data_IF_936300355781
#
_entry.id   IF_936300355781
#
_cell.length_a   1.000
_cell.length_b   1.000
_cell.length_c   1.000
_cell.angle_alpha   90.00
_cell.angle_beta   90.00
_cell.angle_gamma   90.00
#
_symmetry.space_group_name_H-M   'P 1'
#
loop_
_entity.id
_entity.type
_entity.pdbx_description
1 polymer ?
#
# COMPACT_ATOMS: atom_id res chain seq x y z
N UNK A 1 -10.73 41.53 -29.24
CA UNK A 1 -10.04 41.21 -27.80
C UNK A 1 -11.76 40.61 -27.18
N UNK A 2 -12.95 41.29 -27.61
CA UNK A 2 -14.05 40.93 -26.73
C UNK A 2 -14.79 39.96 -27.15
N UNK A 3 -14.81 38.99 -28.36
CA UNK A 3 -15.10 38.18 -28.47
C UNK A 3 -15.04 37.12 -28.20
N UNK A 4 -13.41 37.22 -28.33
CA UNK A 4 -12.51 35.92 -27.58
C UNK A 4 -12.78 35.37 -26.18
N UNK A 5 -12.98 36.55 -25.51
CA UNK A 5 -13.37 36.85 -24.06
C UNK A 5 -14.72 36.18 -23.97
N UNK A 6 -15.49 36.24 -24.76
CA UNK A 6 -17.07 35.70 -24.79
C UNK A 6 -17.66 33.87 -25.09
N UNK A 7 -16.31 33.79 -26.13
CA UNK A 7 -16.17 31.92 -26.31
C UNK A 7 -15.30 31.63 -25.31
N UNK A 8 -14.16 32.35 -24.38
CA UNK A 8 -13.67 31.10 -23.44
C UNK A 8 -14.77 31.45 -22.06
N UNK A 9 -15.94 32.57 -22.35
CA UNK A 9 -16.51 31.98 -20.94
C UNK A 9 -17.61 31.13 -21.54
N UNK A 10 -18.09 31.14 -22.85
CA UNK A 10 -19.12 30.20 -23.19
C UNK A 10 -18.73 28.96 -23.19
N UNK A 11 -17.39 28.60 -23.28
CA UNK A 11 -16.41 26.98 -22.57
C UNK A 11 -16.49 26.79 -21.50
N UNK A 12 -15.97 27.88 -20.86
CA UNK A 12 -16.28 27.38 -19.37
C UNK A 12 -17.22 27.25 -18.55
N UNK A 13 -18.54 27.70 -19.28
CA UNK A 13 -19.81 27.59 -18.75
C UNK A 13 -20.23 26.35 -19.27
N UNK A 14 -19.69 26.02 -20.60
CA UNK A 14 -20.31 24.37 -20.74
C UNK A 14 -19.33 23.22 -20.47
N UNK A 15 -18.05 23.64 -20.22
CA UNK A 15 -17.16 22.49 -19.02
C UNK A 15 -18.22 22.37 -17.49
N UNK A 16 -18.59 24.05 -16.91
CA UNK A 16 -18.73 23.89 -15.56
C UNK A 16 -20.33 22.98 -15.82
N UNK A 17 -21.33 23.50 -16.53
CA UNK A 17 -22.31 22.35 -17.01
C UNK A 17 -22.08 21.18 -17.11
N UNK A 18 -21.30 20.85 -18.08
CA UNK A 18 -20.70 19.03 -17.66
C UNK A 18 -20.43 18.10 -16.73
N UNK A 19 -19.19 19.26 -16.15
CA UNK A 19 -19.18 18.81 -14.78
C UNK A 19 -19.97 18.74 -13.74
N UNK A 20 -20.80 19.71 -13.80
CA UNK A 20 -22.41 19.52 -12.75
C UNK A 20 -22.82 18.33 -13.25
N UNK A 21 -23.15 18.07 -14.63
CA UNK A 21 -24.22 16.71 -15.15
C UNK A 21 -23.64 16.09 -14.58
N UNK A 22 -22.36 15.77 -14.88
CA UNK A 22 -21.56 14.26 -14.38
C UNK A 22 -21.14 14.19 -13.06
N UNK A 23 -20.99 14.93 -11.96
CA UNK A 23 -21.24 15.23 -10.83
C UNK A 23 -22.48 14.64 -10.60
N UNK A 24 -23.99 14.87 -10.90
CA UNK A 24 -25.23 14.50 -10.14
C UNK A 24 -26.32 13.08 -11.21
N UNK A 25 -24.82 12.96 -11.96
CA UNK A 25 -25.55 11.47 -12.34
C UNK A 25 -25.21 10.51 -11.59
N UNK A 26 -25.92 9.48 -11.36
CA UNK A 26 -26.47 8.53 -10.38
C UNK A 26 -25.39 7.28 -10.94
N UNK A 27 -24.29 6.97 -10.24
CA UNK A 27 -23.12 6.12 -10.41
C UNK A 27 -23.73 5.03 -10.87
N UNK A 28 -23.49 4.43 -11.79
CA UNK A 28 -24.01 2.25 -12.15
C UNK A 28 -23.49 1.65 -10.59
N UNK A 29 -24.59 0.70 -9.84
CA UNK A 29 -24.19 -0.06 -9.18
C UNK A 29 -23.22 -0.90 -10.02
N UNK A 30 -21.91 -0.61 -9.21
CA UNK A 30 -21.03 -2.00 -9.30
C UNK A 30 -20.83 -3.70 -8.85
N UNK A 31 -21.26 -4.24 -10.04
CA UNK A 31 -21.54 -5.86 -9.87
C UNK A 31 -19.85 -6.69 -9.57
N UNK A 32 -18.88 -5.85 -9.57
CA UNK A 32 -17.91 -6.64 -9.16
C UNK A 32 -17.78 -7.24 -8.04
N UNK A 33 -17.15 -8.91 -8.42
CA UNK A 33 -17.47 -9.69 -6.87
C UNK A 33 -15.94 -9.60 -6.41
N UNK A 34 -16.05 -8.68 -5.89
CA UNK A 34 -14.47 -8.06 -5.15
C UNK A 34 -14.52 -9.24 -3.61
N UNK A 35 -15.61 -9.37 -2.58
CA UNK A 35 -15.61 -10.16 -1.67
C UNK A 35 -15.42 -9.76 -0.66
N UNK A 36 -14.72 -8.59 -0.87
CA UNK A 36 -13.81 -7.61 0.75
C UNK A 36 -15.21 -7.41 1.63
N UNK A 37 -14.57 -7.23 3.00
CA UNK A 37 -15.73 -7.24 3.99
C UNK A 37 -15.81 -6.02 4.14
N UNK A 38 -15.34 -4.75 3.38
CA UNK A 38 -15.68 -3.29 3.58
C UNK A 38 -16.41 -3.08 2.29
N UNK A 39 -16.44 -3.92 1.14
CA UNK A 39 -17.34 -3.30 0.12
C UNK A 39 -18.94 -3.54 0.75
N UNK A 40 -19.64 -2.13 0.38
CA UNK A 40 -21.29 -2.63 0.22
C UNK A 40 -21.73 -2.71 -1.06
N UNK A 41 -20.97 -3.03 -1.98
CA UNK A 41 -21.23 -3.12 -3.41
C UNK A 41 -22.12 -5.09 -3.53
N UNK A 42 -22.93 -5.10 -4.03
CA UNK A 42 -23.85 -6.85 -3.81
C UNK A 42 -22.70 -7.73 -3.79
N UNK A 43 -21.84 -7.89 -4.66
CA UNK A 43 -20.70 -8.63 -4.52
C UNK A 43 -19.50 -8.97 -3.63
N UNK A 44 -19.24 -7.69 -2.34
CA UNK A 44 -18.97 -7.56 -1.64
C UNK A 44 -19.54 -8.50 -0.31
N UNK A 45 -18.61 -8.65 1.04
CA UNK A 45 -19.42 -9.82 2.08
C UNK A 45 -19.29 -8.39 3.33
N UNK A 46 -19.71 -7.23 3.26
CA UNK A 46 -19.91 -6.39 4.50
C UNK A 46 -20.56 -6.90 5.49
N UNK A 47 -21.52 -7.63 4.62
CA UNK A 47 -23.28 -7.85 5.70
C UNK A 47 -22.65 -8.89 6.38
N UNK A 48 -22.56 -10.03 5.88
CA UNK A 48 -21.82 -11.47 6.50
C UNK A 48 -20.52 -10.93 7.48
N UNK A 49 -19.77 -10.04 7.34
CA UNK A 49 -18.98 -9.67 8.04
C UNK A 49 -19.16 -9.14 9.41
N UNK A 50 -19.95 -8.23 9.06
CA UNK A 50 -20.92 -7.81 10.20
C UNK A 50 -21.64 -8.59 11.31
N UNK A 51 -22.49 -9.44 10.40
CA UNK A 51 -23.26 -10.37 11.26
C UNK A 51 -22.18 -11.77 11.79
N UNK A 52 -21.26 -11.67 11.28
CA UNK A 52 -20.36 -13.38 11.34
C UNK A 52 -20.30 -13.26 12.85
N UNK A 53 -20.03 -12.64 14.26
CA UNK A 53 -19.89 -12.30 15.31
C UNK A 53 -20.96 -12.98 15.87
N UNK A 54 -22.27 -12.86 15.87
CA UNK A 54 -23.80 -13.29 16.14
C UNK A 54 -24.19 -14.80 15.49
N UNK A 55 -23.73 -14.49 14.22
CA UNK A 55 -23.75 -16.11 13.22
C UNK A 55 -22.77 -17.46 14.16
N UNK A 56 -21.87 -16.93 14.52
CA UNK A 56 -20.89 -17.84 14.96
C UNK A 56 -21.03 -18.21 16.40
N UNK A 57 -21.90 -17.36 16.98
CA UNK A 57 -21.81 -17.00 18.67
C UNK A 57 -20.53 -16.68 19.41
N UNK A 58 -19.92 -15.39 18.61
CA UNK A 58 -18.24 -15.59 18.78
C UNK A 58 -17.87 -14.39 19.17
N UNK A 59 -17.54 -13.52 20.22
CA UNK A 59 -16.98 -11.87 20.03
C UNK A 59 -15.51 -11.88 19.28
N UNK A 60 -14.77 -12.70 18.85
CA UNK A 60 -13.40 -12.91 18.60
C UNK A 60 -13.76 -13.49 17.02
N UNK A 61 -13.87 -12.11 16.38
CA UNK A 61 -13.39 -12.22 15.04
C UNK A 61 -12.57 -11.32 14.36
N UNK A 62 -11.40 -11.83 13.90
CA UNK A 62 -10.16 -11.15 13.33
C UNK A 62 -9.94 -11.65 11.38
N UNK A 63 -9.25 -9.85 11.32
CA UNK A 63 -9.27 -9.72 9.86
C UNK A 63 -8.15 -10.17 9.83
N UNK A 64 -7.71 -11.13 8.89
CA UNK A 64 -5.98 -11.49 8.51
C UNK A 64 -5.67 -10.71 7.07
N UNK A 65 -4.57 -10.63 7.09
CA UNK A 65 -4.05 -9.67 5.88
C UNK A 65 -2.56 -9.95 5.14
N UNK A 66 -2.04 -11.66 5.94
CA UNK A 66 -1.12 -12.14 5.87
C UNK A 66 -1.31 -13.80 4.86
N UNK A 67 -0.58 -14.38 4.10
CA UNK A 67 -0.34 -15.15 4.11
C UNK A 67 -0.93 -16.66 4.96
N UNK A 68 -1.48 -17.74 4.46
CA UNK A 68 -2.03 -18.53 5.44
C UNK A 68 -0.52 -19.37 6.29
N UNK A 69 0.12 -19.27 5.97
CA UNK A 69 1.67 -19.90 6.18
C UNK A 69 2.14 -18.23 7.04
N UNK A 70 2.12 -17.24 7.03
CA UNK A 70 2.56 -16.39 7.79
C UNK A 70 1.80 -16.59 8.74
N UNK A 71 0.93 -16.18 8.55
CA UNK A 71 -0.45 -15.85 10.12
C UNK A 71 -0.45 -17.18 10.98
N UNK A 72 0.12 -18.68 10.33
CA UNK A 72 -0.48 -19.70 11.01
C UNK A 72 0.94 -19.96 11.70
N UNK A 73 2.28 -19.73 11.13
CA UNK A 73 3.92 -19.88 12.03
C UNK A 73 4.57 -18.88 12.51
N UNK A 74 3.81 -17.61 11.72
CA UNK A 74 4.74 -15.98 12.31
C UNK A 74 5.75 -15.75 11.41
N UNK A 75 6.26 -17.06 10.76
CA UNK A 75 7.71 -16.54 9.70
C UNK A 75 6.88 -15.89 9.00
N UNK A 76 7.66 -15.24 7.87
CA UNK A 76 7.99 -14.04 6.71
C UNK A 76 7.22 -15.49 5.60
N UNK A 77 6.88 -15.47 4.88
CA UNK A 77 6.86 -16.22 3.54
C UNK A 77 7.79 -16.09 2.78
N UNK A 78 8.75 -17.12 2.55
CA UNK A 78 9.87 -17.53 1.83
C UNK A 78 9.29 -16.96 0.09
N UNK A 79 10.66 -15.94 -0.22
CA UNK A 79 9.82 -14.69 -1.11
C UNK A 79 9.80 -15.70 -2.88
N UNK A 80 8.71 -16.25 -2.73
CA UNK A 80 8.12 -17.10 -4.23
C UNK A 80 8.09 -16.14 -5.21
N UNK A 81 9.31 -16.37 -6.10
CA UNK A 81 9.50 -15.86 -7.21
C UNK A 81 8.34 -16.23 -8.00
N UNK A 82 7.56 -15.14 -7.89
CA UNK A 82 6.00 -15.67 -9.10
C UNK A 82 6.71 -16.33 -10.22
N UNK A 83 6.87 -17.63 -10.60
CA UNK A 83 6.51 -18.69 -11.38
C UNK A 83 4.45 -17.75 -12.12
N UNK A 84 4.66 -17.04 -13.09
CA UNK A 84 3.50 -16.57 -13.72
C UNK A 84 4.52 -17.59 -14.27
N UNK A 85 3.07 -18.84 -14.17
CA UNK A 85 2.97 -19.56 -15.75
C UNK A 85 2.02 -18.95 -16.80
N UNK A 86 2.72 -17.92 -17.26
CA UNK A 86 2.20 -17.46 -18.85
C UNK A 86 2.16 -19.00 -19.37
N UNK A 87 1.12 -20.03 -19.65
CA UNK A 87 1.08 -20.90 -21.13
C UNK A 87 0.55 -19.81 -22.15
N UNK A 88 1.54 -19.11 -22.88
CA UNK A 88 1.04 -19.38 -24.32
C UNK A 88 0.94 -19.71 -24.62
N UNK A 89 -0.28 -19.36 -25.79
CA UNK A 89 -0.96 -21.00 -26.83
C UNK A 89 -0.24 -21.14 -28.03
N UNK A 90 0.49 -21.94 -27.67
CA UNK A 90 1.94 -22.26 -29.16
C UNK A 90 0.91 -22.75 -30.20
N UNK A 91 0.69 -21.97 -31.44
CA UNK A 91 0.27 -21.97 -32.41
C UNK A 91 1.60 -22.54 -33.38
N UNK A 92 1.79 -23.50 -33.42
CA UNK A 92 2.62 -24.55 -34.44
C UNK A 92 2.40 -24.16 -36.10
N UNK A 93 3.01 -23.37 -36.55
CA UNK A 93 3.43 -22.94 -37.86
C UNK A 93 4.89 -23.50 -38.04
N UNK A 94 4.82 -24.89 -38.86
CA UNK A 94 6.02 -25.72 -39.63
C UNK A 94 6.28 -25.04 -40.27
N UNK A 95 7.48 -24.84 -40.77
CA UNK A 95 8.43 -24.32 -41.86
C UNK A 95 9.95 -24.71 -41.65
N UNK A 96 9.58 -26.23 -42.82
CA UNK A 96 10.60 -26.62 -43.23
C UNK A 96 11.47 -25.79 -43.68
N UNK A 97 12.90 -25.77 -43.48
CA UNK A 97 14.23 -25.62 -45.00
C UNK A 97 15.24 -26.28 -44.14
N UNK A 98 15.93 -26.65 -45.06
CA UNK A 98 16.47 -28.15 -45.34
C UNK A 98 17.86 -27.01 -44.81
N UNK A 99 19.19 -27.54 -44.88
CA UNK A 99 20.49 -27.91 -44.95
C UNK A 99 21.63 -28.17 -44.18
N UNK A 100 22.02 -29.61 -44.31
CA UNK A 100 23.22 -30.31 -44.96
C UNK A 100 24.73 -29.87 -43.87
N UNK A 101 25.03 -30.90 -43.26
CA UNK A 101 26.52 -31.11 -43.59
C UNK A 101 27.17 -30.73 -42.22
N UNK A 102 27.90 -30.59 -41.43
CA UNK A 102 28.90 -32.14 -41.58
C UNK A 102 29.64 -32.65 -40.27
N UNK A 103 29.98 -34.28 -39.92
CA UNK A 103 30.72 -34.23 -38.67
C UNK A 103 32.45 -34.66 -39.10
N UNK A 104 33.15 -34.88 -38.15
CA UNK A 104 33.28 -36.01 -37.99
C UNK A 104 33.42 -36.47 -36.04
N UNK A 105 33.04 -37.35 -35.63
CA UNK A 105 34.18 -38.65 -34.90
C UNK A 105 35.08 -38.08 -33.46
N UNK A 106 34.54 -38.33 -32.23
CA UNK A 106 35.85 -39.88 -32.50
C UNK A 106 35.31 -40.05 -30.86
N UNK A 107 34.93 -41.19 -30.43
CA UNK A 107 35.63 -42.36 -29.76
C UNK A 107 35.99 -42.33 -27.71
N UNK A 108 35.42 -42.81 -27.35
CA UNK A 108 35.75 -43.87 -26.50
C UNK A 108 34.92 -44.13 -24.99
N UNK A 109 34.09 -44.64 -25.25
CA UNK A 109 34.79 -45.84 -24.07
C UNK A 109 34.48 -46.11 -22.23
N UNK A 110 33.54 -46.83 -22.00
CA UNK A 110 33.25 -47.71 -20.99
C UNK A 110 32.38 -47.74 -19.75
N UNK A 111 31.25 -48.31 -19.81
CA UNK A 111 30.94 -49.00 -18.97
C UNK A 111 29.91 -48.63 -17.70
N UNK A 112 28.94 -49.81 -17.62
CA UNK A 112 28.23 -50.25 -17.10
C UNK A 112 28.35 -49.90 -15.32
N UNK A 113 27.54 -48.97 -14.59
CA UNK A 113 26.58 -50.16 -13.77
C UNK A 113 25.10 -49.41 -13.71
N UNK A 114 24.69 -50.80 -13.41
CA UNK A 114 23.29 -50.68 -12.78
C UNK A 114 23.16 -50.65 -11.56
N UNK A 115 22.29 -49.43 -10.83
CA UNK A 115 21.82 -49.81 -9.49
C UNK A 115 20.34 -48.81 -9.38
N UNK A 116 19.72 -49.81 -8.92
CA UNK A 116 18.50 -49.64 -8.27
C UNK A 116 18.92 -48.30 -7.07
N UNK A 117 18.37 -47.46 -7.86
CA UNK A 117 17.89 -45.98 -6.48
C UNK A 117 16.70 -45.46 -6.25
N UNK A 118 16.42 -46.23 -5.58
CA UNK A 118 16.09 -45.67 -4.15
C UNK A 118 15.05 -44.38 -4.88
N UNK A 119 13.88 -43.99 -5.02
CA UNK A 119 13.64 -42.35 -5.17
C UNK A 119 13.49 -41.79 -3.78
N UNK A 120 14.95 -41.12 -3.71
CA UNK A 120 14.60 -40.30 -2.65
C UNK A 120 13.84 -38.98 -2.99
N UNK A 121 12.58 -39.15 -2.01
CA UNK A 121 11.92 -38.26 -1.50
C UNK A 121 12.85 -36.92 -1.26
N UNK A 122 13.21 -36.04 -2.19
CA UNK A 122 13.46 -34.73 -1.97
C UNK A 122 12.91 -33.97 -0.52
N UNK A 123 13.76 -34.14 0.36
CA UNK A 123 13.09 -33.29 1.90
C UNK A 123 12.94 -31.97 1.59
N UNK A 124 11.90 -31.30 1.27
CA UNK A 124 11.80 -29.73 0.93
C UNK A 124 12.45 -29.51 2.71
N UNK A 125 12.77 -28.81 2.60
CA UNK A 125 13.55 -27.53 3.65
C UNK A 125 12.91 -26.44 4.08
N UNK A 126 11.56 -27.11 4.05
CA UNK A 126 10.43 -26.13 4.46
C UNK A 126 10.20 -26.44 6.16
N UNK A 127 10.64 -25.33 7.20
CA UNK A 127 10.41 -25.36 8.44
C UNK A 127 9.00 -26.84 9.11
N UNK A 128 9.60 -27.56 9.79
CA UNK A 128 8.35 -28.28 10.01
C UNK A 128 7.09 -27.30 10.87
N UNK A 129 5.75 -28.17 10.43
CA UNK A 129 5.01 -27.72 10.87
C UNK A 129 4.68 -27.65 12.28
N UNK A 130 5.93 -28.21 13.09
CA UNK A 130 5.57 -28.31 14.46
C UNK A 130 5.30 -26.41 15.62
N UNK A 131 5.94 -25.50 14.52
CA UNK A 131 5.98 -23.59 14.48
C UNK A 131 4.68 -23.57 14.73
N UNK A 132 3.35 -23.79 14.71
CA UNK A 132 2.06 -23.16 14.43
C UNK A 132 2.15 -22.96 15.98
N UNK A 133 2.11 -21.04 15.84
CA UNK A 133 1.73 -20.23 17.18
C UNK A 133 0.45 -19.94 17.52
N UNK A 134 -0.49 -21.19 16.86
CA UNK A 134 -2.18 -21.33 17.41
C UNK A 134 -1.94 -21.48 18.77
N UNK A 135 -2.67 -20.35 19.77
CA UNK A 135 -3.10 -21.09 21.12
C UNK A 135 -4.25 -20.84 21.24
N UNK A 136 -4.95 -22.08 21.15
CA UNK A 136 -6.59 -22.63 21.10
C UNK A 136 -7.00 -23.20 20.18
N UNK A 137 -8.04 -23.38 19.82
CA UNK A 137 -8.84 -24.12 18.70
C UNK A 137 -9.41 -22.52 18.22
N UNK A 138 -9.22 -22.44 16.62
CA UNK A 138 -9.72 -21.32 16.12
C UNK A 138 -10.37 -21.73 14.65
N UNK A 139 -11.47 -21.12 13.95
CA UNK A 139 -11.89 -20.97 12.86
C UNK A 139 -11.33 -20.08 11.79
N UNK A 140 -10.88 -20.74 10.46
CA UNK A 140 -10.20 -19.88 9.49
C UNK A 140 -11.29 -19.79 8.27
N UNK A 141 -11.49 -18.55 8.03
CA UNK A 141 -12.95 -18.49 6.47
C UNK A 141 -12.30 -17.42 5.62
N UNK A 142 -12.03 -18.37 4.50
CA UNK A 142 -11.82 -18.00 3.27
C UNK A 142 -13.03 -17.67 2.20
N UNK A 143 -13.78 -16.42 1.79
CA UNK A 143 -14.52 -16.16 1.04
C UNK A 143 -14.06 -15.96 -0.39
N UNK A 144 -13.86 -16.33 -1.45
CA UNK A 144 -13.63 -15.45 -2.33
C UNK A 144 -13.68 -16.59 -3.81
N UNK A 145 -13.63 -15.69 -5.15
CA UNK A 145 -14.08 -16.29 -6.20
C UNK A 145 -13.20 -17.80 -6.66
N UNK A 146 -11.87 -17.48 -6.61
CA UNK A 146 -10.83 -18.66 -6.26
C UNK A 146 -10.11 -18.08 -5.16
N UNK A 147 -9.91 -19.49 -4.80
CA UNK A 147 -9.38 -19.66 -3.94
C UNK A 147 -7.47 -20.77 -3.88
N UNK A 148 -6.86 -19.59 -4.62
CA UNK A 148 -5.12 -19.50 -4.66
C UNK A 148 -4.33 -19.44 -3.04
N UNK A 149 -3.83 -20.69 -3.43
CA UNK A 149 -3.19 -20.88 -1.81
C UNK A 149 -1.51 -21.75 -2.33
N UNK A 150 -0.38 -21.49 -1.95
CA UNK A 150 0.78 -21.92 -2.18
C UNK A 150 1.19 -23.26 -1.57
N UNK A 151 2.29 -24.10 -1.92
CA UNK A 151 2.51 -24.99 -1.14
C UNK A 151 2.60 -24.84 0.08
N UNK A 152 3.03 -23.75 0.79
CA UNK A 152 3.32 -23.73 1.72
C UNK A 152 1.80 -23.31 2.62
N UNK A 153 1.29 -22.48 1.79
CA UNK A 153 0.17 -22.04 2.51
C UNK A 153 -0.77 -23.81 3.22
N UNK A 154 -0.99 -24.65 1.79
CA UNK A 154 -1.85 -25.72 2.10
C UNK A 154 -0.88 -26.77 3.38
N UNK A 155 0.18 -26.87 3.02
CA UNK A 155 0.87 -27.75 4.56
C UNK A 155 0.63 -26.70 6.11
N UNK A 156 0.86 -25.57 5.90
CA UNK A 156 0.36 -24.85 7.04
C UNK A 156 -0.95 -24.86 7.50
N UNK A 157 -2.09 -25.34 6.51
CA UNK A 157 -3.54 -25.38 6.15
C UNK A 157 -4.18 -27.00 6.83
N UNK A 158 -3.31 -27.63 6.41
CA UNK A 158 -3.51 -29.20 6.75
C UNK A 158 -2.68 -29.51 8.33
N UNK A 159 -1.77 -28.70 8.92
CA UNK A 159 -1.70 -28.83 9.65
C UNK A 159 -2.29 -28.28 11.02
N UNK A 160 -2.71 -26.88 10.45
CA UNK A 160 -3.79 -26.46 11.10
C UNK A 160 -4.78 -27.20 11.59
N UNK A 161 -5.55 -27.72 10.36
CA UNK A 161 -6.10 -28.37 10.76
C UNK A 161 -6.33 -29.74 11.56
N UNK A 162 -5.30 -30.53 11.51
CA UNK A 162 -4.84 -31.56 11.55
C UNK A 162 -5.25 -31.61 13.25
N UNK A 163 -4.73 -30.60 14.26
CA UNK A 163 -5.13 -30.28 15.62
C UNK A 163 -6.33 -29.86 16.09
N UNK A 164 -7.07 -29.86 15.23
CA UNK A 164 -7.99 -29.95 15.66
C UNK A 164 -9.10 -28.53 15.19
N UNK A 165 -8.88 -27.11 14.42
CA UNK A 165 -8.74 -26.02 13.89
C UNK A 165 -10.16 -26.76 12.56
N UNK A 166 -10.73 -25.64 12.43
CA UNK A 166 -11.60 -25.88 11.43
C UNK A 166 -11.45 -24.95 9.94
N UNK A 167 -11.27 -25.21 8.91
CA UNK A 167 -11.25 -24.10 7.83
C UNK A 167 -12.42 -24.50 6.70
N UNK A 168 -13.02 -22.91 6.95
CA UNK A 168 -14.42 -22.99 5.46
C UNK A 168 -13.88 -21.71 4.67
N UNK A 169 -13.87 -22.88 3.59
CA UNK A 169 -13.64 -22.37 2.10
C UNK A 169 -14.60 -22.12 1.20
N UNK A 170 -14.96 -20.84 0.96
CA UNK A 170 -16.11 -20.87 -0.49
C UNK A 170 -15.69 -20.01 -1.73
N UNK A 171 -15.32 -20.93 -2.61
CA UNK A 171 -14.40 -20.49 -3.31
C UNK A 171 -15.50 -21.38 -5.12
N UNK A 172 -15.44 -20.41 -6.09
CA UNK A 172 -16.01 -20.87 -7.14
C UNK A 172 -15.16 -22.08 -7.99
N UNK A 173 -13.65 -21.79 -8.30
CA UNK A 173 -12.01 -22.55 -8.07
C UNK A 173 -11.21 -22.76 -7.07
N UNK A 174 -11.34 -24.03 -6.82
CA UNK A 174 -10.33 -23.83 -6.26
C UNK A 174 -8.67 -24.28 -6.79
N UNK A 175 -8.15 -23.76 -7.20
CA UNK A 175 -6.46 -23.31 -7.69
C UNK A 175 -6.12 -24.59 -7.86
N UNK A 176 -5.52 -25.15 -9.22
CA UNK A 176 -5.04 -26.07 -9.37
C UNK A 176 -3.58 -26.99 -8.15
N UNK A 177 -2.91 -26.16 -7.72
CA UNK A 177 -1.91 -26.78 -6.73
C UNK A 177 -3.10 -27.38 -5.10
N UNK A 178 -4.12 -26.57 -4.85
CA UNK A 178 -5.05 -26.91 -3.18
C UNK A 178 -5.28 -27.90 -4.05
N UNK A 179 -6.10 -27.94 -5.07
CA UNK A 179 -6.98 -29.45 -5.28
C UNK A 179 -6.56 -30.47 -5.68
N UNK A 180 -4.76 -30.69 -6.30
CA UNK A 180 -4.05 -31.64 -6.19
C UNK A 180 -3.43 -32.20 -4.81
N UNK A 181 -2.91 -30.98 -4.35
CA UNK A 181 -2.27 -31.66 -2.96
C UNK A 181 -3.75 -31.66 -1.97
N UNK A 182 -4.60 -31.31 -1.92
CA UNK A 182 -5.66 -31.46 -0.91
C UNK A 182 -6.42 -32.59 -1.41
N UNK A 183 -7.02 -32.78 -2.81
CA UNK A 183 -7.56 -34.28 -3.46
C UNK A 183 -6.30 -35.03 -3.22
N UNK A 184 -4.94 -35.49 -3.03
CA UNK A 184 -4.22 -36.65 -2.39
C UNK A 184 -4.38 -36.82 -1.33
N UNK A 185 -4.71 -35.77 -0.38
CA UNK A 185 -4.42 -35.74 1.30
C UNK A 185 -5.89 -36.41 1.55
N UNK A 186 -6.92 -36.11 1.21
CA UNK A 186 -8.24 -35.95 1.77
C UNK A 186 -9.32 -36.60 0.53
N UNK A 187 -8.39 -37.36 -0.62
CA UNK A 187 -9.69 -37.86 -1.47
C UNK A 187 -11.18 -37.28 -2.33
N UNK A 188 -10.71 -36.16 -2.67
CA UNK A 188 -11.43 -35.42 -3.53
C UNK A 188 -10.97 -34.26 -4.55
N UNK A 189 -12.10 -33.78 -5.50
CA UNK A 189 -11.84 -33.63 -6.86
C UNK A 189 -13.04 -32.53 -6.83
N UNK A 190 -12.18 -31.55 -7.56
CA UNK A 190 -13.37 -30.74 -7.88
C UNK A 190 -13.77 -30.30 -9.71
N UNK A 191 -14.21 -30.35 -10.11
CA UNK A 191 -14.87 -30.10 -11.44
C UNK A 191 -13.81 -28.72 -11.85
N UNK A 192 -13.42 -28.91 -12.76
CA UNK A 192 -12.68 -27.51 -13.35
C UNK A 192 -13.72 -26.79 -13.99
N UNK A 193 -13.80 -25.50 -13.30
CA UNK A 193 -15.05 -24.63 -14.08
C UNK A 193 -14.74 -24.33 -15.57
N UNK A 194 -15.51 -25.02 -16.26
CA UNK A 194 -15.25 -24.90 -17.94
C UNK A 194 -15.22 -22.92 -18.14
N UNK A 195 -14.54 -22.47 -18.51
CA UNK A 195 -14.65 -20.34 -18.73
C UNK A 195 -16.02 -20.32 -19.32
N UNK A 196 -16.62 -21.13 -20.17
CA UNK A 196 -18.01 -20.85 -20.66
C UNK A 196 -18.56 -20.23 -19.69
N UNK A 197 -18.52 -21.09 -18.20
CA UNK A 197 -19.47 -20.44 -17.58
C UNK A 197 -19.23 -19.12 -16.90
N UNK A 198 -18.60 -18.65 -16.78
CA UNK A 198 -18.13 -17.20 -16.52
C UNK A 198 -19.44 -16.59 -17.06
N UNK A 199 -19.91 -16.19 -15.99
CA UNK A 199 -20.87 -14.98 -16.40
C UNK A 199 -20.70 -13.83 -16.81
N UNK A 200 -21.01 -13.60 -18.60
CA UNK A 200 -20.74 -12.99 -18.75
C UNK A 200 -22.11 -11.98 -18.59
N UNK A 201 -22.01 -11.15 -17.66
CA UNK A 201 -23.28 -10.09 -17.84
C UNK A 201 -23.59 -9.98 -18.82
N UNK A 202 -24.92 -9.50 -19.29
CA UNK A 202 -25.63 -9.19 -20.39
C UNK A 202 -25.20 -7.42 -20.13
N UNK A 203 -25.39 -6.90 -21.31
CA UNK A 203 -25.21 -5.58 -21.62
C UNK A 203 -25.56 -4.54 -20.62
N UNK A 204 -26.08 -4.86 -19.84
CA UNK A 204 -26.77 -3.86 -18.86
C UNK A 204 -26.10 -3.95 -17.21
N UNK A 205 -25.15 -5.52 -17.85
CA UNK A 205 -24.54 -5.57 -16.27
C UNK A 205 -24.96 -6.36 -15.30
N UNK A 206 -26.30 -6.86 -15.97
CA UNK A 206 -26.87 -7.50 -15.02
C UNK A 206 -26.33 -8.88 -15.17
N UNK A 207 -26.79 -10.03 -13.86
CA UNK A 207 -26.13 -11.00 -14.00
C UNK A 207 -27.45 -12.45 -14.89
N UNK A 208 -27.10 -13.39 -15.40
CA UNK A 208 -27.49 -13.79 -16.32
C UNK A 208 -28.87 -14.90 -15.66
N UNK A 209 -29.63 -15.28 -16.13
CA UNK A 209 -30.66 -15.78 -15.43
C UNK A 209 -30.77 -17.18 -15.41
N UNK A 210 -29.38 -18.23 -15.37
CA UNK A 210 -28.50 -18.89 -14.81
C UNK A 210 -29.12 -19.06 -13.29
N UNK A 211 -30.05 -19.77 -12.68
CA UNK A 211 -29.86 -19.88 -11.30
C UNK A 211 -29.42 -21.27 -10.21
N UNK A 212 -28.91 -21.35 -9.46
CA UNK A 212 -28.26 -22.75 -8.61
C UNK A 212 -29.32 -22.77 -7.92
N UNK A 213 -30.05 -23.82 -7.32
CA UNK A 213 -30.84 -24.08 -6.42
C UNK A 213 -30.57 -24.97 -5.57
N UNK A 214 -30.33 -24.85 -4.28
CA UNK A 214 -29.26 -25.59 -3.20
C UNK A 214 -29.95 -25.93 -2.35
N UNK A 215 -29.82 -27.27 -1.46
CA UNK A 215 -30.32 -28.01 -0.95
C UNK A 215 -29.42 -28.68 0.39
N UNK A 216 -29.57 -28.70 1.83
CA UNK A 216 -28.76 -28.64 2.80
C UNK A 216 -29.14 -30.65 2.73
N UNK A 217 -28.54 -31.12 3.03
CA UNK A 217 -28.36 -33.11 3.25
C UNK A 217 -29.55 -33.24 4.73
N UNK A 218 -29.08 -32.46 5.88
CA UNK A 218 -29.13 -32.32 6.70
C UNK A 218 -30.94 -32.56 6.69
N UNK A 219 -31.62 -33.37 7.31
CA UNK A 219 -33.24 -32.89 7.17
C UNK A 219 -33.91 -31.74 7.89
N UNK A 220 -32.97 -31.41 9.41
CA UNK A 220 -33.64 -30.47 9.87
C UNK A 220 -33.36 -29.29 8.62
N UNK A 221 -32.43 -28.43 8.20
CA UNK A 221 -32.03 -27.60 7.15
C UNK A 221 -32.47 -28.12 5.55
N UNK A 222 -32.89 -29.32 5.35
CA UNK A 222 -33.38 -29.66 3.96
C UNK A 222 -34.94 -29.48 3.38
N UNK A 223 -35.75 -28.77 4.54
CA UNK A 223 -36.74 -28.56 3.80
C UNK A 223 -36.89 -26.96 3.08
N UNK A 224 -35.83 -26.33 3.30
CA UNK A 224 -35.46 -25.26 2.92
C UNK A 224 -34.55 -25.48 1.45
N UNK A 225 -35.41 -24.70 0.15
CA UNK A 225 -34.97 -24.67 -0.86
C UNK A 225 -33.95 -23.61 -1.36
N UNK A 226 -33.15 -23.12 -1.53
CA UNK A 226 -32.33 -21.83 -1.52
C UNK A 226 -32.02 -21.71 -3.25
N UNK A 227 -32.90 -20.63 -3.93
CA UNK A 227 -32.33 -20.37 -5.51
C UNK A 227 -31.84 -19.50 -5.37
N UNK A 228 -30.47 -19.35 -6.07
CA UNK A 228 -29.59 -18.33 -5.90
C UNK A 228 -29.22 -18.05 -7.66
N UNK A 229 -30.12 -16.30 -7.81
CA UNK A 229 -30.07 -16.36 -9.62
C UNK A 229 -28.79 -15.63 -9.79
N UNK A 230 -28.61 -15.78 -11.21
CA UNK A 230 -26.97 -15.84 -11.43
C UNK A 230 -25.73 -16.29 -10.55
N UNK A 231 -25.46 -17.18 -9.79
CA UNK A 231 -25.04 -18.03 -9.22
C UNK A 231 -24.33 -18.85 -10.16
N UNK A 232 -23.17 -19.31 -10.10
CA UNK A 232 -22.69 -20.68 -10.68
C UNK A 232 -22.61 -21.42 -9.55
N UNK A 233 -22.28 -22.59 -9.70
CA UNK A 233 -22.00 -23.67 -8.79
C UNK A 233 -20.45 -24.64 -9.30
N UNK A 234 -19.42 -24.88 -9.18
CA UNK A 234 -19.05 -26.33 -9.36
C UNK A 234 -19.14 -27.36 -8.62
N UNK A 235 -18.62 -28.55 -9.57
CA UNK A 235 -19.12 -29.66 -8.65
C UNK A 235 -18.22 -30.30 -7.86
N UNK A 236 -18.67 -30.51 -6.65
CA UNK A 236 -17.62 -30.95 -5.62
C UNK A 236 -17.83 -32.76 -5.81
N UNK A 237 -16.54 -34.08 -6.05
CA UNK A 237 -16.83 -35.12 -6.25
C UNK A 237 -15.63 -35.43 -4.66
N UNK A 238 -16.34 -36.25 -3.91
CA UNK A 238 -15.89 -37.08 -2.63
C UNK A 238 -15.28 -38.73 -3.52
N UNK A 239 -14.02 -38.68 -3.60
CA UNK A 239 -13.59 -39.72 -3.83
C UNK A 239 -13.77 -41.22 -3.01
N UNK A 240 -14.34 -41.63 -3.38
CA UNK A 240 -14.61 -43.60 -2.72
C UNK A 240 -13.69 -44.71 -3.40
N UNK A 241 -13.02 -44.01 -4.15
CA UNK A 241 -11.80 -45.40 -5.00
C UNK A 241 -11.33 -46.03 -4.08
N UNK A 242 -10.49 -46.31 -2.83
CA UNK A 242 -9.68 -46.26 -2.28
C UNK A 242 -9.37 -47.34 -0.88
N UNK A 243 -10.75 -47.89 -0.67
CA UNK A 243 -10.82 -49.05 0.53
C UNK A 243 -11.15 -48.49 1.75
N UNK A 244 -10.83 -46.99 2.05
CA UNK A 244 -10.47 -46.42 3.41
C UNK A 244 -12.16 -45.72 2.95
N UNK A 245 -12.73 -45.70 4.37
CA UNK A 245 -13.84 -45.04 4.49
C UNK A 245 -14.05 -43.63 4.05
N UNK A 246 -15.23 -42.95 3.11
CA UNK A 246 -14.88 -41.50 2.55
C UNK A 246 -14.31 -40.99 3.76
N UNK A 247 -13.70 -40.14 4.19
CA UNK A 247 -13.35 -39.11 4.73
C UNK A 247 -14.19 -37.48 4.67
N UNK A 248 -14.52 -38.01 3.75
CA UNK A 248 -15.80 -36.62 3.65
C UNK A 248 -17.25 -36.88 3.38
N UNK A 249 -18.27 -35.78 4.02
CA UNK A 249 -19.44 -35.76 4.20
C UNK A 249 -20.36 -34.43 3.01
N UNK A 250 -21.08 -34.88 2.51
CA UNK A 250 -22.27 -33.94 1.77
C UNK A 250 -22.48 -33.53 2.43
N UNK A 251 -22.51 -32.39 2.63
CA UNK A 251 -23.73 -31.31 3.30
C UNK A 251 -24.84 -30.55 3.07
N UNK A 252 -24.58 -30.03 1.20
CA UNK A 252 -25.58 -29.48 0.77
C UNK A 252 -25.15 -29.68 -0.91
N UNK A 253 -26.40 -30.16 -2.09
CA UNK A 253 -26.60 -30.76 -3.25
C UNK A 253 -27.29 -29.69 -4.16
N UNK A 254 -26.69 -29.58 -4.93
CA UNK A 254 -27.32 -28.67 -6.08
C UNK A 254 -29.17 -29.21 -6.87
N UNK A 255 -29.39 -28.49 -7.96
CA UNK A 255 -30.62 -29.50 -8.28
C UNK A 255 -30.80 -30.50 -9.00
N UNK A 256 -29.56 -31.15 -9.30
CA UNK A 256 -28.99 -31.77 -9.96
C UNK A 256 -28.61 -32.93 -8.74
N UNK A 257 -28.39 -32.98 -7.58
CA UNK A 257 -28.61 -33.89 -6.47
C UNK A 257 -26.59 -33.65 -6.77
N UNK A 258 -25.76 -32.82 -7.43
CA UNK A 258 -24.19 -32.42 -7.23
C UNK A 258 -24.09 -32.11 -5.94
N UNK A 259 -22.62 -32.20 -5.21
CA UNK A 259 -22.51 -32.17 -4.00
C UNK A 259 -21.81 -30.78 -4.76
N UNK A 260 -22.35 -29.64 -3.66
CA UNK A 260 -21.58 -28.10 -3.64
C UNK A 260 -21.14 -27.84 -2.84
N UNK A 261 -21.64 -28.22 -1.24
CA UNK A 261 -20.72 -27.68 -0.22
C UNK A 261 -20.83 -29.39 0.56
N UNK A 262 -19.29 -29.59 1.35
CA UNK A 262 -18.87 -30.56 1.64
C UNK A 262 -18.35 -30.59 2.99
N UNK A 263 -17.74 -31.33 3.69
CA UNK A 263 -17.16 -31.47 5.41
C UNK A 263 -16.05 -32.39 4.52
N UNK A 264 -14.72 -32.47 5.08
CA UNK A 264 -13.60 -33.25 4.28
C UNK A 264 -12.97 -33.48 6.46
N UNK A 265 -12.83 -34.47 6.93
CA UNK A 265 -12.28 -35.02 7.58
C UNK A 265 -10.96 -35.20 8.23
N UNK A 266 -9.79 -34.24 8.52
CA UNK A 266 -8.56 -34.16 8.60
C UNK A 266 -8.25 -34.17 10.31
N UNK A 267 -7.43 -35.31 10.63
CA UNK A 267 -6.75 -35.24 11.67
C UNK A 267 -8.00 -35.35 12.83
N UNK A 268 -7.96 -33.94 13.73
CA UNK A 268 -9.06 -33.70 14.99
C UNK A 268 -10.01 -32.62 14.29
N UNK A 269 -9.49 -32.09 13.09
CA UNK A 269 -10.55 -30.72 12.26
C UNK A 269 -10.88 -31.45 11.31
N UNK A 270 -11.49 -30.17 10.82
CA UNK A 270 -12.30 -30.56 9.31
C UNK A 270 -11.99 -29.12 8.26
N UNK A 271 -12.14 -29.62 6.90
CA UNK A 271 -12.26 -28.50 6.02
C UNK A 271 -13.81 -28.86 5.68
N UNK A 272 -14.73 -27.28 5.75
CA UNK A 272 -15.52 -27.10 4.93
C UNK A 272 -15.18 -26.53 3.40
N UNK A 273 -16.13 -26.96 2.61
CA UNK A 273 -15.78 -26.34 1.11
C UNK A 273 -16.86 -26.20 0.80
N UNK A 274 -17.16 -24.91 -0.05
CA UNK A 274 -18.44 -24.54 -0.43
C UNK A 274 -17.99 -23.77 -1.93
N UNK A 275 -18.66 -24.28 -2.67
CA UNK A 275 -18.31 -24.26 -4.21
C UNK A 275 -19.30 -22.64 -4.79
N UNK A 276 -20.23 -22.16 -4.08
CA UNK A 276 -20.71 -21.30 -4.27
C UNK A 276 -20.84 -20.04 -3.48
N UNK A 277 -19.42 -19.44 -3.95
CA UNK A 277 -19.03 -18.35 -2.78
C UNK A 277 -19.36 -17.09 -3.05
N UNK A 278 -20.83 -16.74 -3.81
CA UNK A 278 -21.68 -15.98 -3.92
C UNK A 278 -23.10 -15.86 -3.37
N UNK A 279 -23.50 -16.60 -2.77
CA UNK A 279 -24.26 -16.99 -1.38
C UNK A 279 -23.92 -16.33 -0.32
N UNK A 280 -22.61 -15.86 -0.14
CA UNK A 280 -22.06 -14.93 0.94
C UNK A 280 -21.89 -13.97 0.91
N UNK A 281 -22.49 -13.29 -0.25
CA UNK A 281 -22.37 -11.83 -0.98
C UNK A 281 -23.40 -11.01 0.12
N UNK A 282 -23.33 -9.16 0.22
CA UNK A 282 -24.15 -8.75 0.43
C UNK A 282 -25.82 -9.25 -0.36
N UNK A 283 -25.60 -9.17 -1.82
CA UNK A 283 -26.93 -9.62 -2.72
C UNK A 283 -27.51 -10.86 -2.30
N UNK A 284 -27.11 -12.01 -1.87
CA UNK A 284 -27.84 -12.28 -1.84
C UNK A 284 -28.04 -13.20 0.09
N UNK A 285 -27.30 -12.03 0.66
CA UNK A 285 -27.95 -12.36 2.42
C UNK A 285 -28.69 -11.34 2.69
N UNK A 286 -29.03 -10.22 1.89
CA UNK A 286 -29.96 -9.20 2.23
C UNK A 286 -31.40 -9.35 1.75
N UNK A 287 -31.44 -10.68 0.93
CA UNK A 287 -32.80 -11.29 0.61
C UNK A 287 -32.87 -12.59 1.54
N UNK A 288 -34.37 -12.49 2.38
CA UNK A 288 -34.82 -13.38 2.97
C UNK A 288 -34.74 -15.01 2.44
N UNK A 289 -35.52 -15.12 1.00
CA UNK A 289 -34.95 -16.09 0.29
C UNK A 289 -34.08 -16.89 0.18
N UNK A 290 -32.69 -16.11 0.67
CA UNK A 290 -31.83 -16.97 -0.12
C UNK A 290 -30.79 -16.22 1.07
N UNK A 291 -30.65 -15.88 2.37
CA UNK A 291 -29.78 -15.14 3.48
C UNK A 291 -29.80 -16.52 4.12
N UNK A 292 -30.66 -17.80 4.68
CA UNK A 292 -30.84 -18.83 5.17
C UNK A 292 -29.40 -19.97 4.89
N UNK A 293 -28.98 -19.64 3.30
CA UNK A 293 -28.33 -20.78 2.96
C UNK A 293 -26.62 -19.89 3.71
N UNK A 294 -26.59 -19.22 3.90
CA UNK A 294 -25.11 -18.74 4.45
C UNK A 294 -25.38 -19.13 6.02
N UNK A 295 -26.44 -18.69 6.71
CA UNK A 295 -26.67 -18.68 8.11
C UNK A 295 -26.60 -21.11 8.05
N UNK A 296 -27.36 -21.35 7.44
CA UNK A 296 -26.89 -22.99 7.46
C UNK A 296 -25.86 -23.31 7.25
N UNK A 297 -24.91 -22.87 6.70
CA UNK A 297 -23.24 -23.44 6.30
C UNK A 297 -22.44 -22.79 6.81
N UNK A 298 -22.73 -21.61 7.91
CA UNK A 298 -22.02 -20.83 8.60
C UNK A 298 -22.40 -22.16 10.49
N UNK A 299 -23.35 -22.00 10.18
CA UNK A 299 -24.19 -23.30 11.51
C UNK A 299 -23.31 -24.52 11.67
N UNK A 300 -22.18 -25.12 10.74
CA UNK A 300 -21.49 -26.41 10.91
C UNK A 300 -20.38 -26.11 11.72
N UNK A 301 -19.62 -24.83 12.11
CA UNK A 301 -18.63 -24.10 12.28
C UNK A 301 -19.06 -24.10 13.76
N UNK A 302 -17.77 -24.49 14.62
CA UNK A 302 -18.06 -24.05 16.24
C UNK A 302 -17.68 -22.98 16.45
N UNK A 303 -18.23 -22.16 17.74
CA UNK A 303 -18.38 -21.29 18.56
C UNK A 303 -17.11 -20.73 18.93
N UNK A 304 -16.25 -20.35 17.85
CA UNK A 304 -14.70 -20.43 18.47
C UNK A 304 -14.06 -18.78 17.74
N UNK A 305 -12.95 -18.49 18.34
CA UNK A 305 -12.02 -17.67 18.03
C UNK A 305 -12.17 -17.91 16.16
N UNK A 306 -12.25 -16.71 15.52
CA UNK A 306 -12.41 -16.76 14.00
C UNK A 306 -11.70 -15.60 13.36
N UNK A 307 -11.23 -16.40 12.06
CA UNK A 307 -9.81 -15.29 11.44
C UNK A 307 -10.94 -15.17 9.81
N UNK A 308 -11.20 -14.06 9.51
CA UNK A 308 -11.54 -13.70 7.54
C UNK A 308 -10.42 -13.60 6.73
N UNK A 309 -10.16 -14.18 5.96
CA UNK A 309 -9.19 -14.02 5.18
C UNK A 309 -9.47 -12.53 4.42
N UNK A 310 -8.71 -11.66 4.47
CA UNK A 310 -8.47 -10.90 3.38
C UNK A 310 -7.42 -10.51 2.85
N UNK A 311 -6.12 -11.26 2.52
CA UNK A 311 -4.85 -11.53 2.05
C UNK A 311 -5.28 -11.88 0.84
N UNK A 312 -5.93 -13.08 0.17
CA UNK A 312 -5.85 -13.07 -0.91
C UNK A 312 -6.96 -12.21 -1.98
N UNK A 313 -8.05 -11.13 -1.15
CA UNK A 313 -8.42 -10.25 -1.66
C UNK A 313 -8.01 -8.93 -2.14
N UNK A 314 -7.76 -8.42 -0.77
CA UNK A 314 -6.91 -6.90 -0.59
C UNK A 314 -5.15 -7.35 -1.23
N UNK A 315 -4.51 -8.07 -1.13
CA UNK A 315 -3.21 -8.32 -0.51
C UNK A 315 -2.55 -8.34 0.75
N UNK A 316 -1.44 -8.12 0.89
CA UNK A 316 -0.55 -7.92 2.34
C UNK A 316 -0.63 -6.52 2.78
N UNK A 317 -0.97 -6.20 4.12
CA UNK A 317 -0.95 -5.00 4.78
C UNK A 317 0.54 -4.37 4.50
N UNK A 318 0.61 -3.14 4.20
CA UNK A 318 1.97 -2.75 3.44
C UNK A 318 2.58 -2.36 2.02
N UNK A 319 1.96 -3.16 1.36
CA UNK A 319 2.34 -2.79 -0.41
C UNK A 319 1.54 -2.24 -1.04
N UNK A 320 0.85 -1.68 -0.45
CA UNK A 320 -0.69 -0.47 -1.19
C UNK A 320 0.60 1.10 -1.43
N UNK A 321 1.88 1.09 -2.16
CA UNK A 321 1.98 2.38 -2.41
C UNK A 321 0.85 3.45 -3.16
N UNK A 322 0.74 5.15 -2.50
CA UNK A 322 0.00 5.56 -3.53
C UNK A 322 -0.12 5.37 -4.32
N UNK A 323 1.04 5.14 -5.31
CA UNK A 323 1.40 5.09 -6.75
C UNK A 323 0.25 4.03 -7.35
N UNK A 324 0.40 2.79 -6.45
CA UNK A 324 -0.62 1.60 -7.29
C UNK A 324 -1.84 1.49 -6.80
N UNK A 325 -2.20 2.70 -5.61
CA UNK A 325 -4.05 2.81 -5.83
C UNK A 325 -4.53 3.73 -6.46
N UNK A 326 -3.10 4.94 -7.04
CA UNK A 326 -3.44 5.72 -8.02
C UNK A 326 -3.91 4.87 -9.62
N UNK A 327 -3.23 4.17 -9.62
CA UNK A 327 -2.68 3.60 -11.20
C UNK A 327 -3.91 2.37 -11.16
N UNK A 328 -4.58 1.94 -9.92
CA UNK A 328 -5.70 0.61 -9.69
C UNK A 328 -7.03 1.13 -10.50
N UNK A 329 -7.05 2.11 -9.80
CA UNK A 329 -8.18 3.24 -10.69
C UNK A 329 -8.27 3.77 -11.61
N UNK A 330 -8.69 3.65 -12.93
CA UNK A 330 -9.40 3.58 -14.26
C UNK A 330 -9.10 5.35 -14.48
N UNK A 331 -10.13 5.95 -13.76
CA UNK A 331 -10.10 7.13 -14.03
C UNK A 331 -8.90 7.95 -13.34
N UNK A 332 -8.62 7.31 -12.36
CA UNK A 332 -6.94 8.00 -11.89
C UNK A 332 -5.71 8.16 -12.65
N UNK A 333 -5.90 6.89 -13.41
CA UNK A 333 -4.55 6.29 -14.14
C UNK A 333 -5.04 7.14 -15.02
N UNK A 334 -5.61 7.51 -16.20
CA UNK A 334 -6.18 8.20 -16.74
C UNK A 334 -5.56 8.89 -16.87
N UNK A 335 -5.97 10.34 -15.51
CA UNK A 335 -5.47 11.54 -14.67
C UNK A 335 -3.81 11.83 -15.18
N UNK A 336 -3.18 10.61 -14.13
CA UNK A 336 -2.23 10.35 -13.78
C UNK A 336 -1.44 10.10 -15.64
N UNK A 337 -1.70 9.40 -16.61
CA UNK A 337 -0.95 9.56 -17.87
C UNK A 337 -1.20 10.70 -18.75
N UNK A 338 -2.66 11.50 -18.33
CA UNK A 338 -2.56 12.42 -19.22
C UNK A 338 -1.84 14.16 -18.50
N UNK A 339 -1.91 13.71 -17.27
CA UNK A 339 -0.83 14.87 -16.10
C UNK A 339 0.93 14.73 -17.07
N UNK A 340 1.23 13.74 -16.69
CA UNK A 340 2.52 13.08 -17.38
C UNK A 340 2.82 13.80 -19.08
N UNK A 341 1.81 12.80 -20.19
CA UNK A 341 2.11 13.57 -21.01
C UNK A 341 2.00 15.30 -21.30
N UNK A 342 0.85 16.25 -20.45
CA UNK A 342 0.79 17.27 -20.48
C UNK A 342 2.42 18.02 -20.01
N UNK A 343 3.24 17.65 -18.64
CA UNK A 343 4.35 17.43 -18.42
C UNK A 343 5.07 17.52 -19.59
N UNK A 344 5.40 16.61 -20.17
CA UNK A 344 6.29 16.24 -21.21
C UNK A 344 6.30 17.12 -22.26
N UNK A 345 5.27 17.24 -23.00
CA UNK A 345 4.62 18.33 -23.83
C UNK A 345 5.35 19.66 -23.39
N UNK A 346 4.99 20.15 -22.24
CA UNK A 346 5.56 21.52 -21.43
C UNK A 346 6.35 21.39 -21.58
N UNK A 347 7.47 20.29 -21.18
CA UNK A 347 8.75 20.48 -21.23
C UNK A 347 9.51 20.33 -22.16
N UNK A 348 8.59 19.61 -23.84
CA UNK A 348 9.11 19.86 -24.69
C UNK A 348 8.76 21.31 -25.90
N UNK A 349 7.90 21.95 -25.29
CA UNK A 349 7.78 23.51 -25.34
C UNK A 349 8.59 24.44 -25.07
N UNK A 350 8.44 23.79 -23.80
CA UNK A 350 9.79 25.14 -22.86
C UNK A 350 11.11 24.60 -23.35
N UNK A 351 11.82 23.65 -23.70
CA UNK A 351 13.11 23.30 -24.14
C UNK A 351 12.70 24.00 -25.74
N UNK A 352 12.18 24.11 -26.06
CA UNK A 352 12.01 24.67 -27.78
C UNK A 352 12.44 26.49 -27.39
N UNK A 353 11.96 27.12 -26.54
CA UNK A 353 12.53 28.38 -26.47
C UNK A 353 13.55 28.65 -26.33
N UNK A 354 14.02 29.34 -27.73
CA UNK A 354 15.53 29.59 -27.66
C UNK A 354 15.26 31.11 -26.51
N UNK A 355 16.22 31.27 -25.19
CA UNK A 355 15.98 32.38 -25.08
C UNK A 355 16.95 33.25 -26.14
N UNK A 356 16.30 34.11 -26.07
CA UNK A 356 17.10 35.49 -26.97
C UNK A 356 18.38 35.71 -25.75
N UNK A 357 19.39 35.69 -26.13
CA UNK A 357 20.60 36.28 -25.22
C UNK A 357 20.31 37.17 -24.83
N UNK A 358 19.64 37.67 -24.21
CA UNK A 358 19.40 38.89 -23.43
C UNK A 358 21.11 39.67 -23.39
N UNK A 359 21.50 40.69 -24.00
CA UNK A 359 23.08 41.39 -24.00
C UNK A 359 22.74 41.69 -22.64
N UNK A 360 23.60 41.33 -21.60
CA UNK A 360 24.17 41.33 -20.23
C UNK A 360 24.66 42.82 -19.95
N UNK A 361 22.94 43.64 -19.97
CA UNK A 361 23.77 45.08 -19.52
C UNK A 361 24.32 44.83 -18.41
N UNK A 362 25.65 45.74 -18.29
CA UNK A 362 26.05 45.52 -17.40
C UNK A 362 25.59 45.90 -16.04
N UNK A 363 26.06 45.95 -15.51
CA UNK A 363 25.02 45.85 -13.44
C UNK A 363 25.62 47.14 -13.14
N UNK A 364 24.02 48.34 -13.57
CA UNK A 364 24.85 49.61 -12.88
C UNK A 364 25.30 49.39 -11.64
N UNK A 365 26.52 50.02 -11.44
CA UNK A 365 26.96 50.38 -9.86
C UNK A 365 26.57 50.68 -9.93
N UNK A 366 26.69 50.15 -7.95
CA UNK A 366 25.78 50.23 -7.12
C UNK A 366 26.29 51.68 -6.43
N UNK A 367 25.28 52.85 -6.84
CA UNK A 367 25.45 53.90 -6.84
C UNK A 367 25.61 54.21 -5.61
N UNK A 368 25.24 53.59 -4.27
CA UNK A 368 24.67 53.97 -2.89
C UNK A 368 26.66 53.48 -2.36
N UNK A 369 26.82 52.56 -3.28
CA UNK A 369 28.00 52.04 -2.55
C UNK A 369 29.22 52.70 -2.57
N UNK A 370 28.95 53.33 -3.83
CA UNK A 370 30.21 54.35 -4.48
C UNK A 370 29.80 55.26 -3.57
N UNK A 371 29.01 56.05 -3.35
CA UNK A 371 28.79 57.41 -2.53
C UNK A 371 28.90 57.27 -1.18
N UNK A 372 28.64 55.75 -0.67
CA UNK A 372 29.41 55.76 0.59
C UNK A 372 30.72 55.54 1.27
N UNK A 373 31.54 54.76 -0.01
CA UNK A 373 32.58 54.58 -0.57
C UNK A 373 33.81 55.98 0.04
N UNK A 374 32.61 57.28 -1.00
CA UNK A 374 32.73 58.24 -1.46
C UNK A 374 32.89 59.32 0.46
N UNK A 375 31.91 59.55 0.77
CA UNK A 375 31.62 60.18 1.85
C UNK A 375 32.41 59.15 3.17
N UNK A 376 32.79 57.80 2.77
CA UNK A 376 33.90 57.62 4.11
C UNK A 376 35.71 58.00 3.42
N UNK A 377 35.63 58.04 2.35
CA UNK A 377 37.09 58.42 1.95
C UNK A 377 37.21 60.42 2.63
N UNK A 378 35.92 61.04 2.67
CA UNK A 378 36.32 62.57 3.14
C UNK A 378 36.60 62.45 4.70
N UNK A 379 35.39 61.33 5.13
CA UNK A 379 35.81 61.21 6.96
C UNK A 379 37.19 60.88 7.14
N UNK A 380 37.85 59.91 6.27
CA UNK A 380 39.11 59.89 6.41
C UNK A 380 39.76 60.63 6.64
N UNK A 381 39.99 61.48 5.12
CA UNK A 381 40.60 62.34 4.87
C UNK A 381 40.84 63.70 5.94
N UNK A 382 39.63 64.07 6.64
CA UNK A 382 39.11 64.79 7.48
C UNK A 382 39.75 64.56 8.69
N UNK A 383 40.66 63.63 9.42
CA UNK A 383 41.44 63.05 10.19
C UNK A 383 40.52 63.02 11.56
N UNK A 384 39.20 62.90 11.23
CA UNK A 384 38.57 63.31 12.72
C UNK A 384 37.82 61.79 13.22
N UNK A 385 38.76 61.31 14.05
CA UNK A 385 38.36 60.37 14.15
C UNK A 385 37.57 59.86 15.35
N UNK A 386 37.35 61.38 16.24
CA UNK A 386 36.77 61.06 17.48
C UNK A 386 35.62 61.29 17.27
N UNK A 387 35.13 61.99 16.36
CA UNK A 387 33.69 62.09 15.68
C UNK A 387 33.19 60.82 14.51
N UNK A 388 33.68 59.43 14.37
CA UNK A 388 33.96 58.41 13.93
C UNK A 388 33.33 57.46 14.77
N UNK A 389 34.43 57.29 16.24
CA UNK A 389 34.07 56.75 16.99
C UNK A 389 32.74 56.72 18.01
N UNK A 390 32.46 58.37 18.15
CA UNK A 390 31.27 58.68 18.75
C UNK A 390 30.25 58.54 18.12
N UNK A 391 30.27 58.30 16.45
CA UNK A 391 28.98 57.82 15.90
C UNK A 391 29.00 56.31 16.06
N UNK A 392 29.82 55.38 15.84
CA UNK A 392 29.85 53.86 16.41
C UNK A 392 29.66 53.39 17.34
N UNK A 393 30.26 54.08 18.79
CA UNK A 393 29.15 54.03 20.02
C UNK A 393 28.05 54.15 20.14
N UNK A 394 27.50 55.50 19.55
CA UNK A 394 26.21 55.45 19.17
C UNK A 394 25.30 54.66 18.47
N UNK A 395 25.67 54.49 17.21
CA UNK A 395 24.88 52.88 17.00
C UNK A 395 25.11 51.96 17.14
N UNK A 396 26.13 51.55 18.34
CA UNK A 396 26.00 49.84 18.96
C UNK A 396 25.30 50.64 20.08
N UNK A 397 25.35 51.37 20.94
CA UNK A 397 24.24 51.54 22.13
C UNK A 397 23.06 51.40 21.70
N UNK A 398 22.34 51.92 20.27
CA UNK A 398 21.00 52.05 20.10
C UNK A 398 21.20 50.20 19.70
N UNK A 399 22.08 49.32 18.83
CA UNK A 399 21.80 47.93 18.58
C UNK A 399 21.85 47.31 19.80
N UNK A 400 22.36 47.82 21.26
CA UNK A 400 21.89 47.04 22.33
C UNK A 400 20.71 47.69 22.53
N UNK A 401 19.83 48.24 22.76
CA UNK A 401 18.87 49.00 23.12
C UNK A 401 17.53 48.08 22.32
N UNK A 402 17.66 48.05 20.79
CA UNK A 402 16.84 47.55 19.85
C UNK A 402 17.11 45.75 20.00
N UNK A 403 18.52 45.13 20.57
CA UNK A 403 18.18 44.06 20.17
C UNK A 403 18.00 42.91 21.35
N UNK A 404 19.02 44.21 22.61
CA UNK A 404 18.46 43.44 24.22
C UNK A 404 17.85 43.66 25.03
N UNK A 405 17.29 44.98 24.60
CA UNK A 405 16.20 45.58 25.50
C UNK A 405 16.69 46.30 26.40
N UNK A 406 17.87 46.57 26.76
CA UNK A 406 18.47 47.68 27.12
C UNK A 406 18.52 48.87 27.40
N UNK A 407 17.62 50.11 27.93
CA UNK A 407 17.25 51.11 28.06
C UNK A 407 18.26 52.01 29.20
N UNK A 408 19.62 52.72 28.31
CA UNK A 408 19.47 53.62 29.64
C UNK A 408 20.94 52.87 29.98
N UNK A 409 22.00 52.24 29.08
CA UNK A 409 23.27 51.58 29.47
C UNK A 409 23.93 52.32 30.30
N UNK A 410 23.83 51.82 31.52
CA UNK A 410 25.72 52.10 32.39
C UNK A 410 26.61 51.88 32.19
N UNK A 411 27.77 52.28 31.35
CA UNK A 411 29.24 51.04 31.29
C UNK A 411 29.83 51.15 32.35
N UNK A 412 29.47 51.88 32.95
CA UNK A 412 30.42 51.34 35.03
C UNK A 412 29.27 50.41 35.80
N UNK A 413 28.10 50.19 35.33
CA UNK A 413 27.47 49.29 36.31
C UNK A 413 27.95 47.81 36.18
N UNK A 414 28.20 47.03 37.13
CA UNK A 414 28.67 45.96 37.21
C UNK A 414 27.39 45.05 36.97
N UNK A 415 26.06 45.43 36.97
CA UNK A 415 25.00 44.58 36.95
C UNK A 415 24.37 44.67 35.36
N UNK A 416 24.66 45.63 34.71
CA UNK A 416 24.26 45.57 33.38
C UNK A 416 25.34 45.17 32.57
N UNK A 417 26.74 44.89 32.74
CA UNK A 417 27.53 43.98 32.07
C UNK A 417 27.32 42.37 32.31
N UNK A 418 27.04 41.94 33.88
CA UNK A 418 26.11 40.48 34.12
C UNK A 418 25.30 40.35 32.72
N UNK A 419 24.27 40.82 32.74
CA UNK A 419 23.01 41.14 32.36
C UNK A 419 23.44 40.57 30.62
N UNK A 420 24.16 42.09 29.96
CA UNK A 420 24.92 41.87 28.71
C UNK A 420 25.41 40.75 28.37
N UNK A 421 26.39 39.78 29.14
CA UNK A 421 26.91 38.91 29.06
C UNK A 421 25.95 37.67 28.96
N UNK A 422 24.89 37.75 29.72
CA UNK A 422 23.84 36.70 29.45
C UNK A 422 23.01 36.68 28.78
N UNK A 423 22.66 38.11 28.15
CA UNK A 423 21.49 38.01 26.94
C UNK A 423 22.53 37.68 25.88
N UNK A 424 23.66 38.05 25.55
CA UNK A 424 24.45 37.98 24.57
C UNK A 424 25.11 36.86 24.16
N UNK A 425 25.14 35.72 25.63
CA UNK A 425 25.56 34.58 25.05
C UNK A 425 27.25 34.51 25.56
N UNK A 426 27.87 35.73 25.53
CA UNK A 426 29.34 35.78 25.69
C UNK A 426 30.26 35.96 26.97
N UNK A 427 31.44 35.52 26.76
CA UNK A 427 32.00 35.42 28.86
C UNK A 427 31.87 36.89 28.91
N UNK A 428 32.20 37.20 30.08
CA UNK A 428 31.89 38.67 30.42
C UNK A 428 33.23 39.05 30.69
N UNK A 429 34.65 37.98 30.30
CA UNK A 429 35.93 39.14 29.99
C UNK A 429 35.74 39.98 28.90
N UNK A 430 35.19 39.16 27.19
CA UNK A 430 34.84 39.72 26.41
C UNK A 430 33.69 41.01 26.70
N UNK A 431 32.99 40.97 27.28
CA UNK A 431 32.11 41.96 27.56
C UNK A 431 32.64 42.94 28.11
N UNK A 432 33.08 42.89 29.10
CA UNK A 432 34.25 43.96 30.15
C UNK A 432 35.06 44.67 29.03
N UNK A 433 36.34 43.92 28.23
CA UNK A 433 36.97 44.29 27.02
C UNK A 433 36.13 45.22 26.23
N UNK A 434 35.06 45.06 25.79
CA UNK A 434 34.03 45.55 24.78
C UNK A 434 33.65 47.22 25.15
N UNK A 435 33.09 46.64 26.37
CA UNK A 435 32.90 48.13 27.34
C UNK A 435 33.47 49.46 27.88
N UNK A 436 34.93 48.56 27.82
CA UNK A 436 36.33 49.44 28.16
C UNK A 436 36.50 50.20 27.12
N UNK A 437 36.21 49.74 25.46
CA UNK A 437 36.91 50.27 24.37
C UNK A 437 35.60 51.15 24.14
N UNK A 438 34.56 50.78 24.77
CA UNK A 438 33.62 51.99 24.44
C UNK A 438 33.52 53.19 24.88
N UNK A 439 33.63 52.83 26.43
CA UNK A 439 33.55 54.42 27.54
C UNK A 439 34.99 54.78 27.14
N UNK A 440 35.89 53.88 26.72
CA UNK A 440 37.08 54.94 26.44
C UNK A 440 37.02 56.32 25.21
N UNK A 441 36.60 55.39 23.88
CA UNK A 441 36.28 56.13 22.83
C UNK A 441 35.32 57.46 23.23
N UNK A 442 34.26 57.27 24.07
CA UNK A 442 33.31 58.42 24.78
C UNK A 442 34.32 59.37 25.52
N UNK A 443 35.24 59.11 26.23
CA UNK A 443 35.60 60.00 27.24
C UNK A 443 37.35 60.00 26.63
N UNK A 444 38.00 59.80 25.53
CA UNK A 444 38.93 60.19 25.36
C UNK A 444 38.60 61.33 24.19
N UNK A 445 39.24 62.73 24.16
CA UNK A 445 39.86 63.90 23.84
C UNK A 445 40.18 63.68 22.45
N UNK A 446 41.07 62.48 21.89
CA UNK A 446 41.70 62.55 20.90
C UNK A 446 41.66 60.88 20.54
N UNK A 447 40.81 60.34 19.39
CA UNK A 447 40.92 58.87 19.24
C UNK A 447 41.86 58.26 17.66
N UNK A 448 42.74 57.74 18.33
CA UNK A 448 43.68 57.33 17.27
C UNK A 448 43.39 56.63 16.35
N UNK A 449 44.30 56.06 14.90
CA UNK A 449 43.64 55.76 13.91
C UNK A 449 43.55 54.02 14.74
N UNK A 450 44.35 53.81 15.42
CA UNK A 450 44.66 52.19 15.78
C UNK A 450 43.19 52.05 17.31
N UNK A 451 43.55 52.94 17.55
CA UNK A 451 42.14 52.63 18.92
C UNK A 451 40.27 52.11 18.16
N UNK A 452 40.77 53.40 16.91
CA UNK A 452 39.05 53.31 16.69
C UNK A 452 39.05 52.09 15.35
N UNK A 453 40.21 51.59 14.63
CA UNK A 453 39.98 50.21 14.57
C UNK A 453 39.71 49.10 15.33
N UNK A 454 40.39 48.73 16.65
CA UNK A 454 40.42 48.05 18.00
C UNK A 454 38.88 48.28 18.49
N UNK A 455 37.87 49.38 18.45
CA UNK A 455 36.68 49.43 18.57
C UNK A 455 36.04 49.04 17.89
N UNK A 456 36.10 49.63 16.45
CA UNK A 456 35.57 48.85 14.93
C UNK A 456 35.51 47.31 15.26
N UNK A 457 36.50 46.57 14.96
CA UNK A 457 36.58 45.42 15.23
C UNK A 457 35.97 44.62 16.25
N UNK A 458 36.31 44.99 17.74
CA UNK A 458 35.25 44.77 18.82
C UNK A 458 33.83 44.43 19.04
N UNK A 459 33.53 46.02 17.84
CA UNK A 459 31.81 45.33 17.91
C UNK A 459 31.26 45.10 16.85
N UNK A 460 32.56 44.79 15.62
CA UNK A 460 31.50 43.87 14.90
C UNK A 460 32.05 42.10 15.22
N UNK A 461 32.86 42.04 16.02
CA UNK A 461 33.17 40.62 16.63
C UNK A 461 32.31 40.38 17.55
N UNK A 462 32.18 41.38 18.38
CA UNK A 462 30.71 41.57 19.42
C UNK A 462 29.48 40.99 18.37
N UNK A 463 28.86 41.99 17.30
CA UNK A 463 27.70 41.55 16.35
C UNK A 463 27.66 40.24 16.24
N UNK A 464 28.56 39.62 15.92
CA UNK A 464 28.67 38.59 15.34
C UNK A 464 28.85 37.59 16.12
N UNK A 465 28.75 36.87 17.08
CA UNK A 465 29.12 36.25 18.13
C UNK A 465 27.85 36.12 19.08
N UNK A 466 27.36 37.82 19.30
CA UNK A 466 26.03 37.62 20.09
C UNK A 466 24.84 36.62 19.33
N UNK A 467 24.28 35.87 20.11
CA UNK A 467 22.83 35.39 20.20
C UNK A 467 21.71 35.84 19.95
#
# INVERSE_FOLDING_TARGET
MTTFRWYLLGLLALFGAYVALEYYRPKPLDWSPTFANKDKIPYGTFVLFDQLPRLLGTDSVATVRRSAYSQLTGADEPAHRAETSAEAPTDSVSTREDSTADAPTDSADRARTTTAGSAAVEKSDFAEPDSLRVYGRANYLFVNDEFLASKPDIQALLSFVARGNDVFIAARDFGGTFRRSLGRALGFHADDVAAALLTKADAQGRPRTDSVTLRFTNPTLARARYRLPGAASTRIVLDSTGGSTPTGRTLATDAQGRAVFVRLDHGAGHFYLCSVPLAFTNYYLLRPRTAGFAAGALAYLPARATWWDEYQKQGPLGDQSLLRVLLAHPALRGAYYLTLLGALLFVLVEARRRQRVIPTLKTLPNTTLLFTRTVAGLYRQGRNHALIAEKKVALFLDYLRVRFHETGPDLGDKDFRERLSQKAGLPRARVDELLRLVNFARTAPQVDDRALLQLSRAINDFRREAS
#
